data_IF_635521971383
#
_entry.id   IF_635521971383
#
_cell.length_a   1.000
_cell.length_b   1.000
_cell.length_c   1.000
_cell.angle_alpha   90.00
_cell.angle_beta   90.00
_cell.angle_gamma   90.00
#
_symmetry.space_group_name_H-M   'P 1'
#
loop_
_entity.id
_entity.type
_entity.pdbx_description
1 polymer ?
#
# COMPACT_ATOMS: atom_id res chain seq x y z
N UNK A 1 -6.06 0.89 36.97
CA UNK A 1 -6.41 -0.81 36.20
C UNK A 1 -5.36 -1.29 36.13
N UNK A 2 -5.38 -2.92 36.09
CA UNK A 2 -4.15 -3.78 35.84
C UNK A 2 -4.18 -3.97 34.17
N UNK A 3 -2.98 -4.77 34.12
CA UNK A 3 -2.65 -5.19 32.67
C UNK A 3 -3.34 -6.18 31.98
N UNK A 4 -3.51 -6.86 32.91
CA UNK A 4 -4.90 -8.05 32.48
C UNK A 4 -6.11 -7.60 31.94
N UNK A 5 -6.81 -6.74 32.93
CA UNK A 5 -7.97 -5.86 32.53
C UNK A 5 -8.02 -4.57 31.48
N UNK A 6 -6.62 -4.12 31.41
CA UNK A 6 -6.56 -3.08 30.33
C UNK A 6 -6.90 -4.04 29.03
N UNK A 7 -5.81 -5.64 28.87
CA UNK A 7 -5.92 -5.91 27.52
C UNK A 7 -7.04 -6.41 27.45
N UNK A 8 -8.13 -7.23 28.01
CA UNK A 8 -9.31 -7.57 28.02
C UNK A 8 -10.03 -6.31 27.60
N UNK A 9 -10.39 -5.20 28.21
CA UNK A 9 -10.93 -4.04 27.69
C UNK A 9 -10.80 -3.10 26.27
N UNK A 10 -9.69 -3.84 26.30
CA UNK A 10 -8.84 -3.14 24.77
C UNK A 10 -9.46 -4.28 23.74
N UNK A 11 -8.97 -5.54 23.88
CA UNK A 11 -10.04 -6.62 22.84
C UNK A 11 -11.38 -6.49 22.43
N UNK A 12 -12.00 -5.80 24.17
CA UNK A 12 -13.71 -5.98 23.97
C UNK A 12 -14.08 -5.09 23.09
N UNK A 13 -13.03 -3.83 23.04
CA UNK A 13 -13.70 -2.53 22.70
C UNK A 13 -13.23 -2.61 21.22
N UNK A 14 -12.06 -3.27 20.38
CA UNK A 14 -11.17 -3.75 19.23
C UNK A 14 -12.47 -4.01 18.48
N UNK A 15 -13.38 -5.62 19.54
CA UNK A 15 -14.28 -6.41 18.53
C UNK A 15 -15.43 -5.74 18.60
N UNK A 16 -16.18 -5.30 19.54
CA UNK A 16 -17.25 -4.86 19.55
C UNK A 16 -17.78 -2.93 19.13
N UNK A 17 -16.39 -1.93 18.60
CA UNK A 17 -16.76 -0.48 18.21
C UNK A 17 -15.43 -0.17 17.97
N UNK A 18 -15.23 -0.69 16.41
CA UNK A 18 -13.93 -0.50 15.84
C UNK A 18 -13.72 1.00 15.52
N UNK A 19 -14.86 1.89 15.94
CA UNK A 19 -14.68 3.06 15.01
C UNK A 19 -14.38 4.02 16.26
N UNK A 20 -14.71 3.31 17.96
CA UNK A 20 -14.20 3.86 19.26
C UNK A 20 -13.22 3.92 19.46
N UNK A 21 -11.97 2.87 18.73
CA UNK A 21 -10.60 2.70 18.90
C UNK A 21 -9.75 3.34 17.87
N UNK A 22 -10.70 4.05 16.57
CA UNK A 22 -9.98 4.88 16.27
C UNK A 22 -10.19 6.11 17.07
N UNK A 23 -10.86 6.68 17.03
CA UNK A 23 -11.28 7.87 18.21
C UNK A 23 -10.17 7.72 18.88
N UNK A 24 -10.33 6.56 20.07
CA UNK A 24 -9.15 6.60 20.44
C UNK A 24 -7.81 6.77 20.09
N UNK A 25 -7.46 6.50 18.94
CA UNK A 25 -6.04 6.31 18.55
C UNK A 25 -5.80 8.00 17.88
N UNK A 26 -6.59 8.49 18.04
CA UNK A 26 -6.64 10.34 17.27
C UNK A 26 -6.71 11.06 18.52
N UNK A 27 -7.14 10.25 20.07
CA UNK A 27 -6.93 11.46 20.92
C UNK A 27 -5.89 11.21 21.75
N UNK A 28 -5.31 9.75 21.49
CA UNK A 28 -4.14 9.31 22.16
C UNK A 28 -2.65 10.34 21.25
N UNK A 29 -3.09 10.83 20.17
CA UNK A 29 -1.95 11.38 19.36
C UNK A 29 -2.76 13.23 19.18
N UNK A 30 -3.01 13.40 20.97
CA UNK A 30 -3.64 14.91 21.46
C UNK A 30 -4.22 15.69 20.06
N UNK A 31 -4.94 14.65 19.04
CA UNK A 31 -5.82 15.45 18.36
C UNK A 31 -7.20 15.98 19.28
N UNK A 32 -7.63 17.52 18.40
CA UNK A 32 -8.99 17.82 18.97
C UNK A 32 -10.03 17.14 18.40
N UNK A 33 -11.10 17.42 19.16
CA UNK A 33 -12.30 17.14 18.71
C UNK A 33 -13.01 17.44 17.16
N UNK A 34 -12.38 18.84 17.13
CA UNK A 34 -12.43 19.36 15.57
C UNK A 34 -11.72 18.61 14.72
N UNK A 35 -10.52 18.01 14.75
CA UNK A 35 -9.57 17.44 13.84
C UNK A 35 -10.32 15.86 13.84
N UNK A 36 -10.59 14.96 14.90
CA UNK A 36 -11.02 13.83 14.81
C UNK A 36 -12.44 13.63 14.10
N UNK A 37 -13.49 14.89 14.51
CA UNK A 37 -14.31 15.37 13.55
C UNK A 37 -14.64 15.33 12.20
N UNK A 38 -13.35 16.20 11.68
CA UNK A 38 -12.79 16.46 10.25
C UNK A 38 -12.45 15.20 9.62
N UNK A 39 -11.50 14.29 10.52
CA UNK A 39 -10.59 13.25 9.51
C UNK A 39 -11.70 12.05 9.75
N UNK A 40 -12.53 11.87 10.77
CA UNK A 40 -13.56 10.87 10.37
C UNK A 40 -14.98 10.71 9.88
N UNK A 41 -14.95 12.18 9.26
CA UNK A 41 -16.17 12.89 8.64
C UNK A 41 -17.36 12.33 9.55
N UNK A 42 -17.17 12.79 10.86
CA UNK A 42 -18.46 12.78 12.00
C UNK A 42 -18.69 13.87 12.63
N UNK A 43 -19.74 13.78 13.15
CA UNK A 43 -20.15 15.25 14.07
C UNK A 43 -19.60 15.49 14.97
N UNK A 44 -18.79 16.26 15.46
CA UNK A 44 -18.33 16.47 16.32
C UNK A 44 -18.88 15.95 18.12
N UNK A 45 -20.17 16.33 17.66
CA UNK A 45 -21.17 15.30 18.86
C UNK A 45 -20.63 14.33 19.39
N UNK A 46 -20.34 13.52 17.91
CA UNK A 46 -20.72 11.98 17.91
C UNK A 46 -19.03 11.45 18.47
N UNK A 47 -18.11 12.39 18.08
CA UNK A 47 -16.51 12.12 18.72
C UNK A 47 -16.65 12.27 20.35
N UNK A 48 -17.22 13.31 20.42
CA UNK A 48 -17.86 13.62 22.56
C UNK A 48 -18.12 11.68 22.97
N UNK A 49 -19.65 11.33 22.36
CA UNK A 49 -20.03 10.38 22.90
C UNK A 49 -19.33 9.12 23.22
N UNK A 50 -18.51 9.26 21.81
CA UNK A 50 -17.06 8.01 21.68
C UNK A 50 -16.12 8.08 22.94
N UNK A 51 -15.66 9.43 22.91
CA UNK A 51 -14.25 9.72 24.45
C UNK A 51 -15.60 9.59 25.58
N UNK A 52 -16.38 9.51 25.71
CA UNK A 52 -17.60 9.21 26.53
C UNK A 52 -17.79 7.84 27.56
N UNK A 53 -17.75 6.62 26.10
CA UNK A 53 -17.95 5.15 26.15
C UNK A 53 -16.55 4.97 26.29
N UNK A 54 -15.36 5.38 25.98
CA UNK A 54 -13.94 5.16 25.99
C UNK A 54 -13.91 5.39 27.96
N UNK A 55 -13.97 6.89 28.32
CA UNK A 55 -13.51 6.96 29.94
C UNK A 55 -14.76 5.97 30.58
N UNK A 56 -15.82 5.38 30.38
CA UNK A 56 -16.68 4.46 30.95
C UNK A 56 -15.86 2.89 30.71
N UNK A 57 -15.28 2.97 29.91
CA UNK A 57 -14.74 1.47 29.75
C UNK A 57 -13.50 1.36 30.53
N UNK A 58 -13.00 2.18 30.64
CA UNK A 58 -11.42 2.22 31.28
C UNK A 58 -11.34 2.76 32.76
N UNK A 59 -12.83 3.16 33.05
CA UNK A 59 -13.10 3.21 34.79
C UNK A 59 -12.96 5.19 34.79
N UNK A 60 -12.43 5.82 33.83
CA UNK A 60 -12.24 6.84 34.19
C UNK A 60 -13.74 7.54 34.78
N UNK A 61 -14.02 7.88 35.97
CA UNK A 61 -14.80 8.53 36.63
C UNK A 61 -14.63 10.11 36.26
N UNK A 62 -15.48 10.88 35.14
CA UNK A 62 -16.10 12.39 35.30
C UNK A 62 -16.37 12.67 36.82
N UNK A 63 -15.53 13.58 37.47
CA UNK A 63 -16.11 14.07 39.19
C UNK A 63 -16.57 15.17 38.90
N UNK A 64 -17.39 16.11 37.87
CA UNK A 64 -18.11 17.12 37.65
C UNK A 64 -19.04 17.12 36.65
N UNK A 65 -20.18 17.34 36.40
CA UNK A 65 -21.06 17.43 35.25
C UNK A 65 -20.49 18.66 34.39
N UNK A 66 -19.90 19.23 33.50
CA UNK A 66 -19.49 20.29 32.37
C UNK A 66 -18.00 20.34 32.54
N UNK A 67 -16.81 19.96 33.17
CA UNK A 67 -15.31 19.46 32.62
C UNK A 67 -15.30 18.34 31.64
N UNK A 68 -15.50 18.47 30.59
CA UNK A 68 -15.24 17.68 29.82
C UNK A 68 -14.38 17.58 28.72
N UNK A 69 -13.61 18.70 29.28
CA UNK A 69 -12.28 19.30 28.52
C UNK A 69 -11.05 18.49 29.19
N UNK A 70 -10.69 18.65 30.17
CA UNK A 70 -9.58 18.40 31.34
C UNK A 70 -9.04 17.03 31.26
N UNK A 71 -9.58 15.80 30.87
CA UNK A 71 -9.33 14.44 31.49
C UNK A 71 -8.90 13.66 29.73
N UNK A 72 -8.64 14.17 28.72
CA UNK A 72 -7.71 13.47 27.68
C UNK A 72 -6.60 13.08 28.34
N UNK A 73 -5.67 13.54 29.08
CA UNK A 73 -4.32 13.23 29.98
C UNK A 73 -4.65 11.80 31.00
N UNK A 74 -6.38 11.73 31.44
CA UNK A 74 -6.14 10.68 32.30
C UNK A 74 -6.74 8.99 31.73
N UNK A 75 -6.70 9.36 30.10
CA UNK A 75 -6.83 8.58 28.96
C UNK A 75 -5.51 8.17 28.76
N UNK A 76 -4.64 8.68 28.22
CA UNK A 76 -3.16 8.39 28.05
C UNK A 76 -2.38 7.59 29.17
N UNK A 77 -2.87 8.19 30.64
CA UNK A 77 -1.71 7.21 31.70
C UNK A 77 -1.91 5.63 31.27
N UNK A 78 -3.55 5.15 31.52
CA UNK A 78 -2.94 3.40 31.29
C UNK A 78 -2.57 3.04 30.04
N UNK A 79 -2.16 3.73 29.09
CA UNK A 79 -1.92 3.29 27.67
C UNK A 79 -0.21 3.68 27.91
N UNK A 80 -0.08 5.00 28.33
CA UNK A 80 1.45 5.36 28.46
C UNK A 80 2.57 3.88 29.43
N UNK A 81 1.48 3.50 30.06
CA UNK A 81 1.52 2.46 31.39
C UNK A 81 1.66 0.50 30.52
N UNK A 82 0.73 0.22 29.79
CA UNK A 82 0.76 -0.63 29.55
C UNK A 82 0.46 -1.36 27.54
N UNK A 83 1.01 -0.38 26.80
CA UNK A 83 1.01 0.06 25.50
C UNK A 83 1.89 1.38 24.91
N UNK A 84 2.69 1.77 25.43
CA UNK A 84 3.29 3.07 24.79
C UNK A 84 2.94 3.27 23.74
N UNK A 85 3.31 2.03 22.48
CA UNK A 85 3.63 2.39 21.34
C UNK A 85 1.84 3.44 20.41
N UNK A 86 0.98 3.33 21.65
CA UNK A 86 0.33 4.12 20.95
C UNK A 86 -0.26 5.54 21.64
N UNK A 87 0.87 5.56 22.51
CA UNK A 87 0.91 7.18 23.06
C UNK A 87 2.18 8.14 22.59
N UNK A 88 1.86 9.17 20.93
CA UNK A 88 2.42 10.00 20.22
C UNK A 88 2.52 11.42 21.13
N UNK A 89 4.04 11.30 21.56
CA UNK A 89 3.83 13.06 22.21
C UNK A 89 4.12 14.21 21.02
N UNK A 90 4.13 13.79 19.97
CA UNK A 90 4.65 14.98 18.71
C UNK A 90 2.90 15.83 18.53
N UNK A 91 3.04 17.27 18.82
CA UNK A 91 1.58 17.62 18.37
C UNK A 91 1.99 18.31 16.90
N UNK A 92 1.41 17.64 15.80
CA UNK A 92 1.59 17.72 14.35
C UNK A 92 0.85 19.47 14.34
N UNK A 93 2.05 20.11 14.34
CA UNK A 93 2.17 21.63 13.82
C UNK A 93 2.01 21.47 12.79
N UNK A 94 0.45 22.07 11.84
CA UNK A 94 0.66 22.36 10.62
C UNK A 94 0.64 24.07 10.52
N UNK A 95 2.17 24.63 10.05
CA UNK A 95 2.61 25.76 10.06
C UNK A 95 2.14 25.80 8.04
N UNK A 96 1.01 26.57 8.08
CA UNK A 96 0.80 27.46 6.86
C UNK A 96 2.05 28.43 7.16
N UNK A 97 2.73 28.36 5.68
CA UNK A 97 4.14 29.38 5.33
C UNK A 97 3.38 29.96 4.36
N UNK A 98 2.89 30.55 3.49
CA UNK A 98 3.40 31.29 2.73
C UNK A 98 3.62 32.45 3.00
N UNK A 99 4.51 32.68 2.47
CA UNK A 99 5.15 34.15 2.26
C UNK A 99 6.73 34.15 1.41
N UNK A 100 6.94 34.57 0.59
CA UNK A 100 7.67 35.05 -0.85
C UNK A 100 9.13 35.20 0.12
N UNK A 101 10.60 34.89 -0.57
CA UNK A 101 11.21 35.38 -0.83
C UNK A 101 12.47 34.82 -2.21
N UNK A 102 12.44 35.67 -3.14
CA UNK A 102 13.37 35.23 -3.67
C UNK A 102 14.97 35.53 -3.80
N UNK A 103 15.57 34.16 -3.88
CA UNK A 103 16.96 34.76 -4.02
C UNK A 103 17.31 33.72 -4.96
N UNK A 104 18.42 34.16 -6.45
CA UNK A 104 19.17 33.25 -7.21
C UNK A 104 20.94 32.88 -6.15
N UNK A 105 20.72 32.02 -6.38
CA UNK A 105 22.61 31.18 -6.49
C UNK A 105 22.37 29.78 -7.42
N UNK A 106 23.79 30.25 -7.76
CA UNK A 106 24.07 28.83 -9.16
C UNK A 106 24.23 28.17 -9.10
N UNK A 107 24.06 27.44 -10.33
CA UNK A 107 23.85 25.50 -10.57
C UNK A 107 25.95 25.14 -9.70
N UNK A 108 25.89 23.83 -8.91
CA UNK A 108 26.62 23.00 -9.00
C UNK A 108 26.00 21.39 -8.16
N UNK A 109 26.23 20.61 -9.08
CA UNK A 109 26.29 19.08 -8.54
C UNK A 109 27.00 19.04 -7.49
N UNK A 110 26.10 18.02 -6.44
CA UNK A 110 26.03 16.67 -5.90
C UNK A 110 25.30 15.90 -5.05
N UNK A 111 24.71 15.06 -5.86
CA UNK A 111 24.04 13.91 -5.18
C UNK A 111 24.65 13.30 -4.15
N UNK A 112 24.23 13.83 -2.76
CA UNK A 112 24.35 13.28 -1.85
C UNK A 112 22.90 12.27 -1.33
N UNK A 113 23.47 10.52 -1.25
CA UNK A 113 22.64 10.10 -0.08
C UNK A 113 22.86 10.01 1.20
N UNK A 114 21.44 10.78 1.99
CA UNK A 114 20.98 10.88 3.17
C UNK A 114 20.29 9.58 3.39
N UNK A 115 21.07 9.11 3.83
CA UNK A 115 20.26 7.57 5.18
C UNK A 115 20.19 8.61 6.11
N UNK A 116 18.85 8.79 6.34
CA UNK A 116 17.91 9.08 7.43
C UNK A 116 17.46 7.76 7.31
N UNK A 117 17.49 7.31 9.14
CA UNK A 117 16.49 5.92 9.70
C UNK A 117 14.87 6.97 9.48
N UNK A 118 14.60 6.74 8.59
CA UNK A 118 13.14 7.44 8.74
C UNK A 118 12.08 6.19 9.32
N UNK A 119 11.21 7.13 10.38
CA UNK A 119 10.14 6.05 11.08
C UNK A 119 9.51 5.42 10.34
N UNK A 120 9.21 4.46 10.47
CA UNK A 120 8.21 3.77 9.08
C UNK A 120 6.80 4.23 8.79
N UNK A 121 6.21 5.13 10.22
CA UNK A 121 5.55 6.37 9.73
C UNK A 121 5.71 7.13 8.40
N UNK A 122 6.94 7.75 8.19
CA UNK A 122 7.22 8.78 7.28
C UNK A 122 7.84 8.35 5.98
N UNK A 123 8.07 6.73 5.76
CA UNK A 123 8.52 6.38 4.32
C UNK A 123 7.29 6.28 3.36
N UNK A 124 5.66 6.17 3.83
CA UNK A 124 5.28 6.36 3.51
C UNK A 124 4.81 7.14 2.51
N UNK A 125 5.24 8.36 3.19
CA UNK A 125 4.38 10.29 3.18
C UNK A 125 5.71 10.34 2.02
N UNK A 126 7.00 9.80 2.47
CA UNK A 126 8.20 10.16 1.57
C UNK A 126 7.69 9.84 0.01
N UNK A 127 7.55 8.64 0.27
CA UNK A 127 7.31 7.65 -1.62
C UNK A 127 6.15 8.59 -1.90
N UNK A 128 5.19 8.62 -1.21
CA UNK A 128 3.71 9.60 -2.10
C UNK A 128 4.24 10.70 -2.14
N UNK A 129 5.18 11.83 -1.60
CA UNK A 129 5.69 13.02 -2.21
C UNK A 129 6.48 12.86 -3.71
N UNK A 130 7.61 11.92 -3.12
CA UNK A 130 7.95 11.72 -4.34
C UNK A 130 7.87 11.20 -5.90
N UNK A 131 6.66 10.17 -5.82
CA UNK A 131 5.77 9.85 -6.81
C UNK A 131 5.27 11.01 -7.63
N UNK A 132 4.45 12.01 -6.64
CA UNK A 132 4.01 13.03 -7.15
C UNK A 132 4.35 13.99 -7.43
N UNK A 133 5.52 14.36 -6.79
CA UNK A 133 6.43 15.03 -7.94
C UNK A 133 7.00 14.94 -9.10
N UNK A 134 7.34 13.69 -9.50
CA UNK A 134 7.87 12.69 -10.50
C UNK A 134 6.81 12.71 -11.66
N UNK A 135 5.05 12.97 -11.08
CA UNK A 135 4.46 12.74 -12.05
C UNK A 135 4.00 14.00 -12.33
N UNK A 136 3.66 15.36 -11.34
CA UNK A 136 4.47 16.77 -12.03
C UNK A 136 4.73 16.87 -12.86
N UNK A 137 6.44 16.67 -12.80
CA UNK A 137 7.74 17.20 -13.88
C UNK A 137 7.54 15.78 -15.09
N UNK A 138 6.53 15.31 -14.76
CA UNK A 138 6.25 14.52 -16.39
C UNK A 138 4.81 14.82 -17.38
N UNK A 139 4.50 15.75 -16.54
CA UNK A 139 2.74 16.78 -17.61
C UNK A 139 1.82 15.66 -16.83
N UNK A 140 2.22 15.07 -16.02
CA UNK A 140 0.94 13.51 -15.90
C UNK A 140 -0.55 14.39 -15.44
N UNK A 141 -0.33 16.14 -14.94
CA UNK A 141 -1.92 16.81 -14.71
C UNK A 141 -2.32 17.66 -15.76
N UNK A 142 -1.41 17.42 -17.20
CA UNK A 142 -1.93 18.03 -18.45
C UNK A 142 -2.98 17.28 -19.16
N UNK A 143 -2.72 16.01 -18.82
CA UNK A 143 -3.52 14.73 -19.64
C UNK A 143 -4.59 13.99 -18.30
N UNK A 144 -4.47 14.44 -16.95
CA UNK A 144 -5.64 13.66 -15.84
C UNK A 144 -5.67 14.83 -14.82
N UNK A 145 -7.20 14.59 -14.70
CA UNK A 145 -7.79 15.10 -13.47
C UNK A 145 -7.36 14.61 -12.23
N UNK A 146 -6.33 15.44 -11.24
CA UNK A 146 -5.98 15.12 -10.20
C UNK A 146 -7.26 15.08 -9.21
N UNK A 147 -7.27 13.84 -8.56
CA UNK A 147 -8.40 14.34 -7.17
C UNK A 147 -7.63 14.03 -5.80
N UNK A 148 -7.26 14.90 -5.03
CA UNK A 148 -6.87 14.75 -3.67
C UNK A 148 -7.48 14.34 -2.37
N UNK A 149 -7.44 13.36 -1.79
CA UNK A 149 -7.94 13.26 -0.25
C UNK A 149 -7.52 13.01 0.85
N UNK A 150 -7.77 12.81 2.01
CA UNK A 150 -7.09 12.82 2.87
C UNK A 150 -6.35 11.23 2.82
N UNK A 151 -6.42 10.49 2.39
CA UNK A 151 -5.87 8.76 2.33
C UNK A 151 -4.94 8.83 1.37
N UNK A 152 -5.44 9.01 -0.31
CA UNK A 152 -5.32 8.85 -1.27
C UNK A 152 -5.27 10.05 -2.48
N UNK A 153 -4.08 9.98 -3.29
CA UNK A 153 -4.24 10.97 -4.78
C UNK A 153 -4.51 9.63 -5.70
N UNK A 154 -5.86 10.29 -6.40
CA UNK A 154 -6.26 9.61 -7.62
C UNK A 154 -6.45 10.74 -8.85
N UNK A 155 -5.66 9.65 -10.17
CA UNK A 155 -5.63 10.21 -11.49
C UNK A 155 -6.33 9.81 -12.43
N UNK A 156 -7.44 10.58 -12.80
CA UNK A 156 -8.76 10.61 -13.99
C UNK A 156 -8.18 11.37 -15.53
N UNK A 157 -9.13 10.36 -16.48
CA UNK A 157 -8.64 10.98 -17.78
C UNK A 157 -9.52 11.97 -17.80
N UNK A 158 -8.79 13.40 -17.99
CA UNK A 158 -9.48 14.64 -18.78
C UNK A 158 -10.54 14.36 -19.93
N UNK A 159 -11.39 15.05 -20.19
CA UNK A 159 -12.62 14.91 -20.92
C UNK A 159 -13.02 13.93 -21.99
N UNK A 160 -13.46 13.35 -20.91
CA UNK A 160 -14.02 11.97 -21.43
C UNK A 160 -15.06 12.17 -21.95
N UNK A 161 -15.66 13.16 -22.89
CA UNK A 161 -17.13 13.21 -23.55
C UNK A 161 -17.66 12.23 -24.08
N UNK A 162 -17.40 10.96 -23.70
CA UNK A 162 -18.48 9.92 -23.98
C UNK A 162 -19.04 9.71 -22.18
N UNK A 163 -20.40 9.85 -22.30
CA UNK A 163 -20.93 9.63 -20.81
C UNK A 163 -21.10 8.26 -20.23
N UNK A 164 -20.59 7.21 -20.90
CA UNK A 164 -20.54 5.50 -19.95
C UNK A 164 -18.98 5.12 -20.31
N UNK A 165 -18.72 4.74 -19.46
CA UNK A 165 -17.98 3.39 -19.53
C UNK A 165 -16.26 3.27 -18.55
N UNK A 166 -15.82 4.36 -18.56
CA UNK A 166 -14.34 4.82 -17.89
C UNK A 166 -14.26 5.81 -17.31
N UNK A 167 -15.20 5.67 -15.77
CA UNK A 167 -15.22 6.82 -14.66
C UNK A 167 -14.05 6.71 -14.23
N UNK A 168 -13.90 5.50 -14.32
CA UNK A 168 -12.42 4.81 -13.11
C UNK A 168 -10.91 5.68 -12.97
N UNK A 169 -10.22 5.43 -11.72
CA UNK A 169 -8.72 6.04 -11.89
C UNK A 169 -8.11 5.06 -12.44
N UNK A 170 -7.29 6.04 -13.16
CA UNK A 170 -6.16 5.35 -14.17
C UNK A 170 -4.99 5.17 -13.23
N UNK A 171 -4.49 6.02 -12.10
CA UNK A 171 -3.67 5.53 -11.26
C UNK A 171 -4.22 6.31 -9.87
N UNK A 172 -3.86 5.65 -8.74
CA UNK A 172 -4.17 6.00 -7.44
C UNK A 172 -2.89 5.38 -6.62
N UNK A 173 -2.39 6.87 -5.99
CA UNK A 173 -1.59 6.76 -4.79
C UNK A 173 -2.02 6.77 -3.75
N UNK A 174 -1.74 5.83 -2.82
CA UNK A 174 -2.19 5.57 -1.26
C UNK A 174 -0.77 5.28 -0.38
N UNK A 175 -0.30 6.43 0.53
CA UNK A 175 0.81 5.82 1.65
C UNK A 175 -0.19 5.06 2.56
N UNK A 176 1.26 3.99 2.77
CA UNK A 176 0.77 3.34 4.00
C UNK A 176 2.02 2.93 4.71
N UNK A 177 1.96 2.11 5.86
CA UNK A 177 3.26 1.93 6.84
C UNK A 177 4.68 0.99 6.59
N UNK A 178 4.20 0.20 5.30
CA UNK A 178 5.48 -0.43 4.39
C UNK A 178 5.57 0.24 3.50
N UNK A 179 5.07 1.40 3.16
CA UNK A 179 5.66 1.84 1.39
C UNK A 179 4.64 3.03 1.11
N UNK A 180 4.02 2.64 0.07
CA UNK A 180 3.15 3.30 -0.93
C UNK A 180 2.46 2.17 -2.15
N UNK A 181 1.80 2.43 -1.66
CA UNK A 181 -0.15 1.55 -2.51
C UNK A 181 0.25 2.25 -3.90
N UNK A 182 0.12 1.45 -5.09
CA UNK A 182 0.10 2.12 -6.25
C UNK A 182 -1.09 1.51 -6.97
N UNK A 183 -2.21 1.94 -7.40
CA UNK A 183 -3.18 1.30 -7.70
C UNK A 183 -3.24 1.60 -9.14
N UNK A 184 -3.24 0.70 -10.47
CA UNK A 184 -3.05 1.14 -11.61
C UNK A 184 -4.27 -0.21 -12.34
N UNK A 185 -4.64 0.94 -13.45
CA UNK A 185 -5.70 0.36 -14.29
C UNK A 185 -5.09 -1.16 -14.84
N UNK A 186 -6.05 -1.80 -14.53
CA UNK A 186 -5.61 -3.01 -15.53
C UNK A 186 -5.08 -2.94 -16.86
N UNK A 187 -5.76 -2.39 -17.86
CA UNK A 187 -5.44 -2.31 -19.22
C UNK A 187 -4.17 -1.72 -19.62
N UNK A 188 -3.92 -1.03 -18.19
CA UNK A 188 -2.45 -0.62 -18.59
C UNK A 188 -1.44 -1.16 -18.41
N UNK A 189 -1.22 -2.54 -17.65
CA UNK A 189 -0.48 -2.86 -16.97
C UNK A 189 -0.29 -4.61 -17.36
N UNK A 190 -1.39 -4.94 -17.53
CA UNK A 190 -1.50 -6.47 -17.78
C UNK A 190 -0.45 -6.57 -19.28
N UNK A 191 -0.63 -6.47 -19.80
CA UNK A 191 0.53 -6.67 -21.06
C UNK A 191 1.91 -6.70 -20.78
N UNK A 192 2.18 -6.04 -19.67
CA UNK A 192 4.13 -5.95 -19.24
C UNK A 192 4.21 -6.86 -17.78
N UNK A 193 3.13 -7.63 -17.50
CA UNK A 193 2.94 -8.69 -16.33
C UNK A 193 3.38 -9.81 -16.84
N UNK A 194 3.96 -10.37 -15.54
CA UNK A 194 4.75 -11.63 -15.47
C UNK A 194 3.53 -12.35 -14.95
N UNK A 195 3.18 -13.69 -15.33
CA UNK A 195 2.05 -14.48 -14.47
C UNK A 195 2.72 -16.02 -14.53
N UNK A 196 3.37 -16.37 -13.39
CA UNK A 196 3.31 -17.89 -13.36
C UNK A 196 2.55 -18.38 -12.84
N UNK A 197 1.93 -19.57 -13.24
CA UNK A 197 1.16 -20.57 -12.63
C UNK A 197 2.06 -22.14 -12.28
N UNK A 198 2.26 -22.91 -10.79
CA UNK A 198 2.19 -23.69 -10.73
C UNK A 198 1.45 -24.04 -9.37
N UNK A 199 1.66 -25.84 -9.78
CA UNK A 199 0.94 -26.37 -8.52
C UNK A 199 1.80 -26.07 -7.51
N UNK A 200 1.09 -26.08 -6.33
CA UNK A 200 1.37 -26.03 -4.84
C UNK A 200 0.51 -27.11 -3.89
N UNK A 201 0.62 -27.09 -2.45
CA UNK A 201 -0.08 -27.71 -1.94
C UNK A 201 -0.82 -26.41 -1.22
N UNK A 202 -2.23 -26.61 -1.36
CA UNK A 202 -3.21 -25.78 -0.94
C UNK A 202 -3.48 -25.95 0.40
N UNK A 203 -4.32 -26.64 0.57
CA UNK A 203 -4.29 -26.76 2.48
C UNK A 203 -3.97 -28.22 3.15
N UNK A 204 -3.43 -28.48 3.81
CA UNK A 204 -3.78 -30.08 4.75
C UNK A 204 -5.18 -29.99 5.51
N UNK A 205 -5.80 -30.68 5.17
CA UNK A 205 -6.68 -31.08 6.12
C UNK A 205 -7.08 -32.63 6.75
N UNK A 206 -7.17 -32.61 7.73
CA UNK A 206 -7.30 -34.19 8.79
C UNK A 206 -8.73 -34.29 8.34
N UNK A 207 -8.79 -35.69 7.57
CA UNK A 207 -10.07 -35.96 7.09
C UNK A 207 -9.58 -37.63 7.57
N UNK A 208 -10.87 -37.83 8.84
CA UNK A 208 -10.90 -39.12 9.42
C UNK A 208 -9.10 -39.25 10.28
N UNK A 209 -8.59 -38.37 10.70
CA UNK A 209 -7.16 -38.58 11.43
C UNK A 209 -6.35 -38.31 10.42
N UNK A 210 -6.64 -38.80 9.02
CA UNK A 210 -5.97 -38.79 8.29
C UNK A 210 -5.39 -37.31 7.52
N UNK A 211 -3.97 -37.23 7.30
CA UNK A 211 -3.33 -35.89 6.60
C UNK A 211 -3.95 -36.20 5.02
N UNK A 212 -4.76 -35.15 4.51
CA UNK A 212 -4.88 -35.05 2.61
C UNK A 212 -4.17 -33.95 2.70
N UNK A 213 -3.38 -33.84 1.45
CA UNK A 213 -2.81 -32.72 0.87
C UNK A 213 -3.98 -32.72 -0.51
N UNK A 214 -4.28 -31.55 -0.80
CA UNK A 214 -4.69 -31.20 -1.73
C UNK A 214 -3.70 -29.97 -2.47
N UNK A 215 -3.82 -30.77 -4.13
CA UNK A 215 -2.93 -29.50 -4.52
C UNK A 215 -3.78 -29.13 -5.25
N UNK A 216 -3.37 -27.43 -5.94
CA UNK A 216 -3.87 -25.87 -6.33
C UNK A 216 -3.36 -25.80 -7.15
N UNK A 217 -3.60 -25.27 -8.26
CA UNK A 217 -3.02 -24.29 -9.28
C UNK A 217 -2.63 -22.87 -8.30
N UNK A 218 -1.90 -22.49 -8.25
CA UNK A 218 -1.37 -21.34 -7.67
C UNK A 218 -0.69 -20.14 -8.83
N UNK A 219 -1.28 -18.90 -9.08
CA UNK A 219 -0.73 -17.99 -9.83
C UNK A 219 -0.23 -17.14 -9.37
N UNK A 220 0.89 -16.38 -9.52
CA UNK A 220 2.00 -15.75 -9.19
C UNK A 220 2.18 -14.25 -10.46
N UNK A 221 1.82 -13.02 -9.78
CA UNK A 221 1.80 -11.81 -10.78
C UNK A 221 3.11 -10.95 -10.28
N UNK A 222 3.75 -10.68 -11.32
CA UNK A 222 5.01 -10.21 -11.19
C UNK A 222 5.13 -9.34 -12.32
N UNK A 223 5.65 -7.79 -11.77
CA UNK A 223 6.17 -6.83 -12.51
C UNK A 223 7.82 -6.57 -12.55
N UNK A 224 8.37 -7.10 -13.64
CA UNK A 224 9.60 -7.27 -14.23
C UNK A 224 10.66 -5.98 -14.49
N UNK A 225 11.33 -5.47 -12.96
CA UNK A 225 11.96 -4.24 -13.40
C UNK A 225 13.13 -4.50 -14.81
N UNK A 226 12.51 -3.56 -15.74
CA UNK A 226 12.96 -3.16 -16.99
C UNK A 226 15.09 -2.92 -16.32
N UNK A 227 14.95 -2.09 -15.45
CA UNK A 227 16.44 -2.18 -15.38
C UNK A 227 17.17 -3.37 -14.60
N UNK A 228 16.75 -4.26 -14.45
CA UNK A 228 17.13 -5.59 -13.88
C UNK A 228 16.47 -6.92 -14.39
N UNK A 229 16.43 -6.71 -15.55
CA UNK A 229 15.96 -8.03 -16.56
C UNK A 229 16.67 -8.80 -16.49
N UNK A 230 17.86 -8.75 -16.94
CA UNK A 230 19.25 -9.40 -16.76
C UNK A 230 19.31 -10.45 -15.94
N UNK A 231 18.97 -9.99 -14.74
CA UNK A 231 19.31 -10.21 -13.23
C UNK A 231 17.80 -11.51 -13.16
N UNK A 232 17.26 -10.98 -13.90
CA UNK A 232 15.67 -12.01 -13.63
C UNK A 232 15.90 -12.87 -15.07
N UNK A 233 16.38 -13.15 -15.68
CA UNK A 233 16.81 -13.90 -17.09
C UNK A 233 18.18 -15.14 -16.59
N UNK A 234 18.62 -14.19 -15.76
CA UNK A 234 19.59 -15.18 -15.33
C UNK A 234 19.09 -16.26 -13.91
N UNK A 235 18.16 -15.52 -13.43
CA UNK A 235 17.76 -16.48 -12.41
C UNK A 235 17.08 -17.87 -12.83
N UNK A 236 16.03 -16.94 -14.37
CA UNK A 236 14.94 -18.38 -14.76
C UNK A 236 15.54 -18.98 -15.53
N UNK A 237 17.19 -19.03 -16.07
CA UNK A 237 17.09 -19.92 -16.56
C UNK A 237 17.36 -21.78 -16.68
N UNK A 238 16.67 -21.72 -15.81
CA UNK A 238 16.28 -22.99 -15.80
C UNK A 238 14.48 -23.68 -16.07
N UNK A 239 14.05 -22.42 -16.46
CA UNK A 239 13.03 -22.24 -17.25
C UNK A 239 12.67 -21.48 -18.19
N UNK A 240 13.93 -21.35 -18.87
CA UNK A 240 13.97 -20.99 -20.68
C UNK A 240 13.84 -21.50 -21.63
N UNK A 241 13.35 -23.30 -21.48
CA UNK A 241 12.46 -23.73 -22.32
C UNK A 241 11.02 -23.39 -22.24
N UNK A 242 10.23 -22.93 -21.04
CA UNK A 242 9.20 -22.79 -20.80
C UNK A 242 9.11 -21.20 -21.06
N UNK A 243 9.57 -20.21 -20.84
CA UNK A 243 9.84 -18.92 -20.48
C UNK A 243 10.57 -18.50 -22.23
N UNK A 244 11.14 -19.29 -22.85
CA UNK A 244 11.33 -18.84 -24.09
C UNK A 244 12.56 -17.40 -23.61
N UNK A 245 12.92 -17.21 -23.27
CA UNK A 245 13.85 -15.80 -22.47
C UNK A 245 12.61 -14.39 -22.28
N UNK A 246 11.65 -14.38 -21.92
CA UNK A 246 10.58 -13.66 -22.10
C UNK A 246 10.08 -12.92 -20.78
N UNK A 247 10.11 -11.65 -20.14
CA UNK A 247 10.17 -11.76 -18.93
C UNK A 247 8.92 -10.91 -18.70
N UNK A 248 7.72 -11.45 -19.43
CA UNK A 248 6.38 -10.66 -19.58
C UNK A 248 5.50 -12.19 -19.81
N UNK A 249 3.99 -11.92 -19.47
CA UNK A 249 3.78 -13.31 -20.57
C UNK A 249 3.04 -14.07 -19.11
N UNK A 250 2.18 -15.28 -19.64
CA UNK A 250 1.81 -16.24 -18.94
C UNK A 250 2.25 -17.38 -19.17
N UNK A 251 3.05 -17.95 -18.21
CA UNK A 251 3.59 -19.70 -18.07
C UNK A 251 3.33 -20.36 -17.43
N UNK A 252 3.40 -21.60 -17.44
CA UNK A 252 2.77 -22.55 -16.51
C UNK A 252 4.03 -23.27 -16.27
N UNK A 253 4.74 -23.58 -14.82
CA UNK A 253 5.73 -23.75 -14.55
C UNK A 253 6.34 -25.52 -14.42
N UNK A 254 4.87 -25.70 -14.36
CA UNK A 254 4.62 -27.33 -14.20
C UNK A 254 4.94 -28.67 -15.45
N UNK A 255 4.74 -27.28 -16.44
CA UNK A 255 5.03 -27.84 -17.68
C UNK A 255 6.69 -28.58 -18.07
N UNK A 256 7.72 -28.03 -16.89
CA UNK A 256 9.03 -29.39 -16.78
C UNK A 256 8.57 -30.54 -16.60
N UNK A 257 7.41 -31.13 -16.61
CA UNK A 257 7.15 -32.63 -15.93
C UNK A 257 7.50 -33.45 -16.95
N UNK A 258 7.63 -32.88 -17.87
CA UNK A 258 7.68 -33.91 -19.15
C UNK A 258 9.26 -34.12 -19.41
N UNK A 259 9.96 -34.05 -18.27
CA UNK A 259 11.02 -34.90 -17.54
C UNK A 259 10.57 -35.55 -16.31
N UNK A 260 11.45 -36.75 -16.63
CA UNK A 260 10.93 -38.01 -15.52
C UNK A 260 11.69 -37.53 -13.80
N UNK A 261 10.71 -36.37 -13.43
CA UNK A 261 11.00 -35.89 -12.27
C UNK A 261 9.65 -35.77 -10.83
N UNK A 262 10.02 -36.23 -10.15
CA UNK A 262 8.80 -36.76 -9.48
C UNK A 262 8.16 -35.24 -9.09
N UNK A 263 7.33 -35.33 -8.45
CA UNK A 263 6.62 -34.46 -8.12
C UNK A 263 6.69 -33.13 -6.74
N UNK A 264 7.87 -33.94 -5.93
CA UNK A 264 8.13 -33.11 -4.57
C UNK A 264 9.53 -32.93 -5.68
N UNK A 265 10.25 -33.40 -6.74
CA UNK A 265 11.77 -32.33 -6.62
C UNK A 265 11.22 -31.14 -7.12
N UNK A 266 10.14 -31.56 -8.37
CA UNK A 266 9.68 -30.70 -9.14
C UNK A 266 9.30 -28.89 -8.48
N UNK A 267 8.64 -29.40 -7.13
CA UNK A 267 7.76 -28.46 -5.85
C UNK A 267 9.02 -27.71 -5.35
N UNK A 268 10.36 -28.43 -5.21
CA UNK A 268 11.47 -28.04 -4.71
C UNK A 268 11.96 -27.16 -5.27
N UNK A 269 11.68 -27.11 -6.60
CA UNK A 269 12.52 -26.35 -7.80
C UNK A 269 12.03 -24.99 -8.61
N UNK A 270 10.56 -25.12 -8.19
CA UNK A 270 9.87 -24.11 -8.08
C UNK A 270 9.66 -22.98 -6.75
N UNK A 271 9.54 -24.06 -5.25
CA UNK A 271 10.38 -23.09 -4.39
C UNK A 271 11.19 -22.32 -4.09
N UNK A 272 12.35 -23.16 -4.82
CA UNK A 272 13.69 -22.46 -4.71
C UNK A 272 13.92 -21.22 -5.49
N UNK A 273 12.74 -21.59 -6.91
CA UNK A 273 12.86 -20.30 -8.22
C UNK A 273 12.43 -18.93 -7.44
N UNK A 274 11.18 -18.87 -7.03
CA UNK A 274 11.07 -18.46 -6.44
C UNK A 274 11.46 -17.49 -5.25
N UNK A 275 11.90 -18.19 -4.21
CA UNK A 275 13.03 -17.31 -3.55
C UNK A 275 13.87 -16.76 -4.27
N UNK A 276 14.57 -17.44 -5.24
CA UNK A 276 15.47 -16.04 -6.01
C UNK A 276 15.00 -15.12 -6.32
N UNK A 277 13.69 -15.16 -6.62
CA UNK A 277 13.10 -13.85 -7.34
C UNK A 277 13.12 -12.86 -6.23
N UNK A 278 12.54 -13.88 -5.16
CA UNK A 278 12.03 -12.64 -3.67
C UNK A 278 13.53 -12.01 -3.60
N UNK A 279 14.73 -12.71 -3.15
CA UNK A 279 15.64 -12.25 -3.10
C UNK A 279 16.22 -10.96 -3.93
N UNK A 280 16.33 -11.19 -5.19
CA UNK A 280 17.33 -10.53 -6.16
C UNK A 280 16.53 -9.15 -6.56
N UNK A 281 15.51 -8.22 -5.84
CA UNK A 281 15.24 -6.92 -6.11
C UNK A 281 14.63 -7.30 -7.63
N UNK A 282 15.10 -7.70 -8.73
CA UNK A 282 14.72 -7.68 -9.74
C UNK A 282 12.96 -7.53 -10.26
N UNK A 283 12.21 -8.51 -9.34
CA UNK A 283 10.56 -8.27 -9.73
C UNK A 283 9.94 -7.45 -8.36
N UNK A 284 8.51 -6.79 -8.93
CA UNK A 284 7.89 -6.27 -7.55
C UNK A 284 6.30 -7.76 -7.89
N UNK A 285 5.98 -7.64 -6.27
CA UNK A 285 4.73 -8.77 -6.62
C UNK A 285 4.03 -7.84 -6.55
N UNK A 286 2.91 -7.80 -7.80
CA UNK A 286 1.31 -7.88 -8.04
C UNK A 286 0.17 -8.09 -7.81
N UNK A 287 -0.54 -7.88 -7.17
CA UNK A 287 -1.99 -7.84 -6.87
C UNK A 287 -3.25 -7.74 -7.71
N UNK A 288 -3.90 -8.54 -7.88
CA UNK A 288 -4.70 -8.34 -8.67
C UNK A 288 -6.01 -8.32 -8.17
N UNK A 289 -7.08 -7.16 -8.59
CA UNK A 289 -8.57 -7.26 -8.01
C UNK A 289 -8.78 -7.22 -6.67
N UNK A 290 -8.15 -5.36 -6.53
CA UNK A 290 -8.07 -5.02 -5.24
C UNK A 290 -9.80 -4.79 -4.90
N UNK A 291 -10.18 -4.97 -3.65
CA UNK A 291 -11.53 -4.17 -3.57
C UNK A 291 -12.07 -3.47 -3.32
N UNK A 292 -10.95 -2.75 -3.42
CA UNK A 292 -10.90 -0.97 -3.14
C UNK A 292 -11.06 -0.35 -4.29
N UNK A 293 -10.26 -0.84 -5.45
CA UNK A 293 -10.43 0.10 -6.81
C UNK A 293 -10.69 -1.04 -7.79
N UNK A 294 -12.19 -0.95 -8.53
CA UNK A 294 -12.52 -1.86 -9.35
C UNK A 294 -11.71 -1.78 -10.49
N UNK A 295 -11.14 -2.97 -11.37
CA UNK A 295 -10.22 -2.84 -12.33
C UNK A 295 -8.72 -2.70 -12.36
N UNK A 296 -8.22 -2.60 -10.63
CA UNK A 296 -7.18 -2.09 -11.03
C UNK A 296 -5.95 -3.07 -10.15
N UNK A 297 -5.18 -2.94 -10.01
CA UNK A 297 -3.48 -3.96 -10.13
C UNK A 297 -3.11 -2.88 -9.06
N UNK A 298 -2.76 -3.70 -8.15
CA UNK A 298 -2.12 -3.28 -6.36
C UNK A 298 -0.38 -3.55 -6.90
N UNK A 299 0.26 -2.29 -6.71
CA UNK A 299 1.86 -2.67 -6.94
C UNK A 299 2.01 -2.08 -5.04
N UNK A 300 3.14 -2.31 -4.67
CA UNK A 300 3.67 -2.37 -2.97
C UNK A 300 4.82 -1.74 -3.27
N UNK A 301 5.37 -0.74 -3.12
CA UNK A 301 6.64 0.15 -3.73
C UNK A 301 7.22 0.86 -1.72
N UNK A 302 8.52 0.02 -1.23
CA UNK A 302 8.94 0.61 -0.19
C UNK A 302 10.72 1.32 -0.63
N UNK A 303 10.76 1.13 -1.96
CA UNK A 303 12.41 1.75 -2.28
C UNK A 303 11.44 3.04 -3.30
N UNK A 304 12.76 3.76 -2.93
CA UNK A 304 12.62 5.26 -3.78
C UNK A 304 13.01 4.78 -5.28
N UNK A 305 13.88 3.99 -5.48
CA UNK A 305 14.56 3.97 -6.55
C UNK A 305 13.75 3.03 -7.70
N UNK A 306 12.77 2.17 -7.07
CA UNK A 306 11.74 1.22 -7.79
C UNK A 306 10.66 1.94 -8.17
N UNK A 307 9.95 2.90 -6.98
CA UNK A 307 9.23 3.97 -7.65
C UNK A 307 9.64 4.70 -8.83
N UNK A 308 10.81 5.20 -9.10
CA UNK A 308 10.90 6.23 -10.04
C UNK A 308 11.02 5.64 -11.07
N UNK A 309 11.32 4.16 -10.99
CA UNK A 309 11.85 3.43 -12.41
C UNK A 309 10.04 2.87 -12.72
N UNK A 310 9.40 2.26 -11.87
CA UNK A 310 7.78 2.36 -12.06
C UNK A 310 7.24 3.52 -12.20
N UNK A 311 7.19 4.79 -12.02
CA UNK A 311 6.00 5.69 -12.63
C UNK A 311 6.37 6.29 -14.04
N UNK A 312 7.83 5.98 -13.99
CA UNK A 312 8.58 6.78 -15.45
C UNK A 312 8.30 5.18 -16.63
N UNK A 313 7.97 3.92 -15.85
CA UNK A 313 7.30 3.00 -16.73
C UNK A 313 6.03 3.14 -17.30
N UNK A 314 4.84 3.35 -16.06
CA UNK A 314 3.59 3.85 -16.43
C UNK A 314 3.75 5.04 -17.61
N UNK A 315 3.98 6.02 -16.89
CA UNK A 315 4.15 7.03 -18.09
C UNK A 315 4.52 6.63 -19.69
N UNK A 316 5.09 5.47 -19.93
CA UNK A 316 5.58 5.16 -21.45
C UNK A 316 4.34 4.38 -21.69
N UNK A 317 3.70 3.56 -20.62
CA UNK A 317 2.67 2.92 -21.04
C UNK A 317 1.23 3.94 -21.24
N UNK A 318 1.04 4.92 -20.52
CA UNK A 318 0.31 5.81 -20.97
C UNK A 318 0.28 6.23 -22.40
N UNK A 319 1.43 6.97 -22.41
CA UNK A 319 1.91 7.69 -23.44
C UNK A 319 1.65 6.92 -25.15
N UNK A 320 2.04 5.47 -24.95
CA UNK A 320 2.06 4.85 -26.34
C UNK A 320 0.38 4.58 -26.74
N UNK A 321 -0.30 4.59 -25.60
CA UNK A 321 -1.70 3.75 -25.48
C UNK A 321 -2.54 4.79 -26.72
N UNK A 322 -2.22 6.21 -25.96
CA UNK A 322 -3.09 6.93 -26.43
C UNK A 322 -2.95 7.53 -27.93
N UNK A 323 -1.53 7.34 -28.37
CA UNK A 323 -0.81 7.32 -29.64
C UNK A 323 -1.49 6.52 -30.79
N UNK A 324 -1.99 5.65 -30.58
CA UNK A 324 -3.01 5.05 -31.40
C UNK A 324 -4.31 5.26 -31.62
N UNK A 325 -5.09 5.59 -30.05
CA UNK A 325 -6.51 6.08 -30.54
C UNK A 325 -6.74 7.42 -31.69
N UNK A 326 -5.71 8.35 -31.50
CA UNK A 326 -6.02 9.38 -32.10
C UNK A 326 -5.29 9.00 -33.99
N UNK A 327 -5.16 7.61 -34.18
CA UNK A 327 -5.34 7.23 -35.60
C UNK A 327 -6.49 6.71 -36.43
N UNK A 328 -7.61 6.58 -35.37
CA UNK A 328 -8.70 6.36 -35.43
C UNK A 328 -9.62 7.39 -35.45
N UNK A 329 -9.10 8.65 -35.36
CA UNK A 329 -10.46 9.72 -35.73
C UNK A 329 -9.95 10.15 -36.70
#
# INVERSE_FOLDING_TARGET
MNRQQFKETLEKLELRNPRTVEVLRMVLAKCTDAEIAKSLDIHQGTVRKHIEKLYAAFGIKSKFEGDRRSKRGDLREPFAQYKPEWVSDYPSTVTNNVSNEQEQVNQNSVCVPVSLSMKKSEAGEYLMSLATRILEQSGFDQKFKVCTTSEYIGYRLKNTNQKEIFQGYQLVLSPCREGLHIYVNDDLLTKHLLFLRFSADVEEERVHGRKVTYSGIRERVLWVRPSKEDIFLEISLRYKSIMHGESVGGFNLDQLSNVDCDYEEMKSFHKSFLNSIDNSECCLDVQLNDRTFRKTILVIISSSEVLAEFINFLRECVFINNNKDERYK
#
